data_IF_754159803331
#
_entry.id   IF_754159803331
#
_cell.length_a   1.000
_cell.length_b   1.000
_cell.length_c   1.000
_cell.angle_alpha   90.00
_cell.angle_beta   90.00
_cell.angle_gamma   90.00
#
_symmetry.space_group_name_H-M   'P 1'
#
loop_
_entity.id
_entity.type
_entity.pdbx_description
1 polymer ?
#
# COMPACT_ATOMS: atom_id res chain seq x y z
N UNK A 1 -7.87 14.02 -7.49
CA UNK A 1 -7.45 12.19 -7.13
C UNK A 1 -5.92 12.18 -7.90
N UNK A 2 -5.11 11.99 -7.67
CA UNK A 2 -3.56 10.53 -8.17
C UNK A 2 -3.17 9.86 -7.59
N UNK A 3 -2.65 9.40 -8.69
CA UNK A 3 -1.81 7.70 -8.14
C UNK A 3 -0.45 8.37 -8.68
N UNK A 4 -0.21 7.44 -6.98
CA UNK A 4 1.67 7.48 -7.18
C UNK A 4 1.63 6.02 -6.37
N UNK A 5 3.48 6.27 -6.41
CA UNK A 5 4.26 5.33 -5.26
C UNK A 5 3.50 4.86 -4.08
N UNK A 6 3.25 3.93 -3.47
CA UNK A 6 2.83 3.79 -1.83
C UNK A 6 4.30 4.50 -1.34
N UNK A 7 3.64 4.72 -0.09
CA UNK A 7 5.17 5.39 0.67
C UNK A 7 5.02 4.40 1.89
N UNK A 8 5.82 4.43 3.18
CA UNK A 8 5.44 4.17 4.91
C UNK A 8 4.49 4.64 5.39
N UNK A 9 4.11 5.98 5.11
CA UNK A 9 3.41 6.51 5.89
C UNK A 9 2.10 6.43 5.44
N UNK A 10 1.80 5.45 4.05
CA UNK A 10 -0.14 5.15 4.01
C UNK A 10 -0.38 4.23 4.58
N UNK A 11 0.92 2.92 5.71
CA UNK A 11 0.27 2.00 6.26
C UNK A 11 -0.96 2.25 6.75
N UNK A 12 -1.16 2.91 7.77
CA UNK A 12 -2.63 3.11 8.23
C UNK A 12 -3.72 3.18 7.60
N UNK A 13 -3.99 3.57 6.67
CA UNK A 13 -4.98 3.95 5.30
C UNK A 13 -4.74 2.66 5.00
N UNK A 14 -3.70 1.81 4.26
CA UNK A 14 -3.94 0.61 3.67
C UNK A 14 -3.78 -1.07 4.36
N UNK A 15 -3.84 -0.58 5.90
CA UNK A 15 -4.56 -1.66 6.83
C UNK A 15 -6.20 -1.55 6.86
N UNK A 16 -6.47 -0.57 6.96
CA UNK A 16 -7.96 0.00 6.90
C UNK A 16 -8.63 -0.36 5.36
N UNK A 17 -7.88 -0.28 4.13
CA UNK A 17 -8.01 -0.40 3.09
C UNK A 17 -8.69 -1.91 2.34
N UNK A 18 -7.36 -2.96 3.47
CA UNK A 18 -7.21 -4.05 3.48
C UNK A 18 -7.96 -4.99 4.32
N UNK A 19 -8.33 -4.20 5.92
CA UNK A 19 -9.33 -4.82 6.12
C UNK A 19 -11.02 -4.66 5.38
N UNK A 20 -11.62 -3.41 4.93
CA UNK A 20 -12.26 -3.51 3.84
C UNK A 20 -12.30 -4.47 2.89
N UNK A 21 -11.30 -4.41 2.22
CA UNK A 21 -11.77 -5.24 1.06
C UNK A 21 -11.88 -7.04 1.53
N UNK A 22 -11.60 -7.37 2.63
CA UNK A 22 -12.16 -8.62 3.37
C UNK A 22 -10.66 -9.76 3.87
N UNK A 23 -9.32 -8.79 3.77
CA UNK A 23 -8.00 -9.36 4.04
C UNK A 23 -7.05 -8.36 4.91
N UNK A 24 -8.01 -8.46 6.83
CA UNK A 24 -7.25 -7.75 7.31
C UNK A 24 -5.77 -8.12 7.38
N UNK A 25 -5.22 -7.20 7.80
CA UNK A 25 -3.79 -7.15 8.30
C UNK A 25 -3.52 -6.56 9.40
N UNK A 26 -2.52 -7.11 10.43
CA UNK A 26 -2.37 -6.03 11.33
C UNK A 26 -0.85 -5.13 10.52
N UNK A 27 -0.93 -3.87 11.50
CA UNK A 27 -0.12 -2.62 10.79
C UNK A 27 1.07 -3.42 11.24
N UNK A 28 1.85 -3.87 12.05
CA UNK A 28 3.06 -3.98 11.90
C UNK A 28 3.67 -4.94 11.38
N UNK A 29 2.36 -5.81 10.81
CA UNK A 29 2.89 -6.90 9.34
C UNK A 29 2.54 -6.11 8.07
N UNK A 30 2.24 -5.46 7.71
CA UNK A 30 2.44 -4.64 6.65
C UNK A 30 3.27 -3.27 6.51
N UNK A 31 3.48 -2.81 7.59
CA UNK A 31 4.74 -1.91 7.82
C UNK A 31 6.22 -2.81 7.47
N UNK A 32 6.40 -4.32 7.76
CA UNK A 32 7.16 -5.21 7.20
C UNK A 32 7.74 -5.26 6.00
N UNK A 33 5.83 -5.56 5.50
CA UNK A 33 5.44 -6.02 4.04
C UNK A 33 6.21 -4.82 3.02
N UNK A 34 5.19 -3.47 3.19
CA UNK A 34 6.24 -2.25 2.90
C UNK A 34 7.37 -2.05 2.41
N UNK A 35 7.95 -2.40 3.94
CA UNK A 35 9.60 -2.04 3.35
C UNK A 35 9.92 -2.78 2.82
N UNK A 36 9.90 -4.13 2.29
CA UNK A 36 10.02 -5.15 1.49
C UNK A 36 9.76 -4.79 -0.32
N UNK A 37 8.53 -4.51 -0.59
CA UNK A 37 7.88 -3.70 -2.06
C UNK A 37 8.70 -3.01 -2.07
N UNK A 38 8.48 -2.03 -1.35
CA UNK A 38 9.44 -0.46 -1.66
C UNK A 38 11.03 -0.95 -1.90
N UNK A 39 11.90 -1.77 -1.42
CA UNK A 39 13.29 -2.20 -1.62
C UNK A 39 13.61 -3.10 -2.96
N UNK A 40 12.59 -3.69 -3.24
CA UNK A 40 12.39 -4.25 -4.49
C UNK A 40 12.19 -3.37 -5.39
N UNK A 41 13.04 -3.42 -6.71
CA UNK A 41 12.92 -2.60 -7.63
C UNK A 41 11.85 -3.13 -8.78
N UNK A 42 11.74 -4.53 -8.45
CA UNK A 42 10.62 -5.06 -9.62
C UNK A 42 9.41 -5.17 -8.83
N UNK A 43 9.09 -4.52 -7.72
CA UNK A 43 8.26 -4.91 -7.01
C UNK A 43 7.17 -3.32 -6.95
N UNK A 44 5.97 -3.39 -7.44
CA UNK A 44 5.48 -2.09 -7.84
C UNK A 44 3.74 -1.98 -7.19
N UNK A 45 4.27 -0.99 -5.99
CA UNK A 45 2.49 -1.00 -5.36
C UNK A 45 2.05 0.43 -5.56
N UNK A 46 1.03 0.85 -6.37
CA UNK A 46 0.55 2.50 -6.45
C UNK A 46 -0.39 2.44 -5.61
N UNK A 47 -0.84 3.57 -5.20
CA UNK A 47 -2.29 4.17 -4.26
C UNK A 47 -2.78 5.37 -5.21
N UNK A 48 -3.93 4.82 -4.69
CA UNK A 48 -5.26 6.33 -5.45
C UNK A 48 -5.03 7.53 -4.22
N UNK A 49 -4.63 8.37 -4.19
CA UNK A 49 -4.54 9.15 -3.70
C UNK A 49 -5.62 10.86 -3.20
N UNK A 50 -6.45 10.93 -2.59
CA UNK A 50 -7.76 11.84 -2.71
C UNK A 50 -7.32 13.06 -1.01
N UNK A 51 -6.98 14.33 -0.97
CA UNK A 51 -6.61 15.02 -0.25
C UNK A 51 -5.47 14.40 1.14
N UNK A 52 -4.25 13.70 -0.07
CA UNK A 52 -3.30 13.37 1.33
C UNK A 52 -3.71 11.48 1.43
N UNK A 53 -4.72 11.03 1.40
CA UNK A 53 -4.91 9.67 2.23
C UNK A 53 -4.61 9.35 0.97
N UNK A 54 -4.47 7.66 1.18
CA UNK A 54 -4.19 6.36 0.23
C UNK A 54 -6.18 5.93 0.46
N UNK A 55 -6.87 5.97 -0.99
CA UNK A 55 -7.81 5.95 -0.84
C UNK A 55 -8.22 4.31 -1.52
N UNK A 56 -7.35 4.08 -1.99
CA UNK A 56 -7.51 2.59 -3.05
C UNK A 56 -5.82 2.28 -3.47
N UNK A 57 -5.09 0.96 -3.48
CA UNK A 57 -3.92 0.13 -3.93
C UNK A 57 -3.80 -0.76 -4.91
N UNK A 58 -2.77 -0.75 -5.63
CA UNK A 58 -2.64 -1.88 -6.75
C UNK A 58 -1.25 -2.03 -6.53
N UNK A 59 -1.18 -3.68 -6.60
CA UNK A 59 -0.15 -4.36 -6.45
C UNK A 59 0.43 -5.07 -7.15
N UNK A 60 1.76 -5.01 -7.64
CA UNK A 60 1.79 -5.57 -9.52
C UNK A 60 3.37 -6.01 -9.18
N UNK A 61 3.54 -7.07 -9.86
CA UNK A 61 4.97 -7.90 -9.86
C UNK A 61 5.34 -8.04 -11.44
N UNK A 62 6.27 -7.55 -12.37
CA UNK A 62 6.72 -8.34 -13.46
C UNK A 62 7.24 -10.09 -13.10
N UNK A 63 6.35 -10.85 -14.13
CA UNK A 63 7.11 -12.20 -14.04
C UNK A 63 7.84 -12.21 -15.26
#
# INVERSE_FOLDING_TARGET
MRIRAAALSDHKELAHLSKVLGYPIEEEVLIEGLKRILAEEDHLLLVAEIEGKAVGMIEAQPY
#
